data_IF_721075483508
#
_entry.id   IF_721075483508
#
_cell.length_a   1.000
_cell.length_b   1.000
_cell.length_c   1.000
_cell.angle_alpha   90.00
_cell.angle_beta   90.00
_cell.angle_gamma   90.00
#
_symmetry.space_group_name_H-M   'P 1'
#
loop_
_entity.id
_entity.type
_entity.pdbx_description
1 polymer ?
#
# COMPACT_ATOMS: atom_id res chain seq x y z
N UNK A 1 25.76 -17.89 -69.19
CA UNK A 1 25.59 -16.90 -67.75
C UNK A 1 25.08 -17.56 -66.74
N UNK A 2 25.29 -17.58 -65.68
CA UNK A 2 24.63 -18.44 -64.37
C UNK A 2 23.76 -17.24 -63.41
N UNK A 3 23.30 -17.50 -63.06
CA UNK A 3 21.60 -17.15 -62.09
C UNK A 3 22.18 -16.96 -60.45
N UNK A 4 22.65 -15.89 -60.18
CA UNK A 4 22.71 -15.98 -58.43
C UNK A 4 21.68 -16.00 -58.08
N UNK A 5 21.13 -16.82 -57.32
CA UNK A 5 19.84 -16.98 -56.20
C UNK A 5 20.27 -16.49 -54.90
N UNK A 6 20.11 -15.16 -54.53
CA UNK A 6 20.26 -14.58 -53.38
C UNK A 6 19.37 -14.93 -52.32
N UNK A 7 19.92 -15.88 -51.38
CA UNK A 7 19.34 -16.62 -50.40
C UNK A 7 19.14 -14.91 -49.21
N UNK A 8 17.70 -15.05 -49.00
CA UNK A 8 16.87 -13.73 -47.99
C UNK A 8 16.93 -14.67 -46.51
N UNK A 9 17.88 -14.37 -45.86
CA UNK A 9 18.10 -14.77 -44.82
C UNK A 9 17.06 -13.93 -43.36
N UNK A 10 16.17 -14.46 -43.34
CA UNK A 10 15.06 -14.18 -42.33
C UNK A 10 15.76 -14.34 -41.15
N UNK A 11 15.88 -13.58 -40.30
CA UNK A 11 16.23 -13.27 -38.95
C UNK A 11 14.99 -13.06 -38.06
N UNK A 12 14.56 -14.13 -37.32
CA UNK A 12 13.45 -14.09 -36.55
C UNK A 12 13.90 -13.82 -34.88
N UNK A 13 13.96 -12.34 -34.68
CA UNK A 13 14.30 -11.89 -33.90
C UNK A 13 12.74 -12.21 -32.58
N UNK A 14 12.73 -13.70 -31.88
CA UNK A 14 12.30 -13.86 -31.03
C UNK A 14 12.35 -13.10 -29.78
N UNK A 15 11.46 -11.56 -29.31
CA UNK A 15 11.86 -10.92 -28.26
C UNK A 15 10.86 -12.17 -27.37
N UNK A 16 12.20 -12.59 -26.75
CA UNK A 16 11.62 -12.94 -24.75
C UNK A 16 11.06 -12.02 -23.81
N UNK A 17 9.77 -11.85 -24.06
CA UNK A 17 9.46 -10.83 -22.94
C UNK A 17 9.57 -11.45 -21.75
N UNK A 18 10.59 -10.79 -20.85
CA UNK A 18 10.90 -11.42 -19.62
C UNK A 18 9.31 -11.03 -18.57
N UNK A 19 8.39 -12.11 -18.43
CA UNK A 19 7.19 -12.01 -17.54
C UNK A 19 8.04 -11.84 -16.16
N UNK A 20 8.30 -10.60 -14.99
CA UNK A 20 8.33 -10.32 -14.18
C UNK A 20 7.34 -11.31 -13.63
N UNK A 21 7.59 -12.66 -12.60
CA UNK A 21 6.32 -12.87 -11.82
C UNK A 21 6.69 -12.24 -10.71
N UNK A 22 5.64 -11.55 -10.38
CA UNK A 22 5.52 -10.87 -9.23
C UNK A 22 5.77 -12.05 -8.33
N UNK A 23 5.93 -12.34 -7.06
CA UNK A 23 6.14 -13.22 -6.37
C UNK A 23 5.04 -13.33 -5.72
N UNK A 24 4.08 -14.00 -5.35
CA UNK A 24 2.38 -13.81 -5.26
C UNK A 24 3.26 -14.17 -3.50
N UNK A 25 2.99 -12.96 -2.89
CA UNK A 25 2.93 -13.05 -1.56
C UNK A 25 2.05 -13.94 -1.02
N UNK A 26 2.57 -14.89 -0.46
CA UNK A 26 1.49 -16.18 0.72
C UNK A 26 0.01 -16.11 1.03
N UNK A 27 -1.47 -16.29 0.25
CA UNK A 27 -2.16 -16.06 0.69
C UNK A 27 -2.78 -17.08 0.72
N UNK A 28 -3.33 -17.00 2.16
CA UNK A 28 -4.12 -18.09 3.21
C UNK A 28 -5.72 -18.16 2.25
N UNK A 29 -6.12 -19.11 1.67
CA UNK A 29 -7.45 -19.37 1.17
C UNK A 29 -8.35 -20.15 1.91
N UNK A 30 -9.71 -19.41 2.44
CA UNK A 30 -10.42 -19.59 3.52
C UNK A 30 -11.92 -19.63 2.78
N UNK A 31 -12.61 -20.24 3.07
CA UNK A 31 -14.11 -20.17 2.82
C UNK A 31 -15.41 -19.86 3.60
N UNK A 32 -14.52 -18.81 4.67
CA UNK A 32 -15.40 -17.99 5.32
C UNK A 32 -14.81 -16.58 5.22
N UNK A 33 -15.62 -15.58 5.00
CA UNK A 33 -15.63 -14.18 5.03
C UNK A 33 -15.06 -13.48 6.46
N UNK A 34 -13.93 -12.93 6.17
CA UNK A 34 -13.59 -11.96 7.33
C UNK A 34 -14.12 -11.50 8.22
N UNK A 35 -14.27 -11.32 8.95
CA UNK A 35 -15.38 -10.63 10.31
C UNK A 35 -15.85 -8.53 9.78
N UNK A 36 -16.50 -7.82 9.99
CA UNK A 36 -16.36 -6.60 9.80
C UNK A 36 -15.48 -6.45 10.68
N UNK A 37 -14.33 -5.53 10.36
CA UNK A 37 -13.49 -4.84 11.10
C UNK A 37 -14.06 -3.90 12.45
N UNK A 38 -12.80 -4.15 13.59
CA UNK A 38 -13.88 -2.91 14.74
C UNK A 38 -13.23 -1.82 14.70
N UNK A 39 -13.82 -1.14 15.80
CA UNK A 39 -13.54 0.16 16.23
C UNK A 39 -12.46 0.35 17.41
N UNK A 40 -11.41 1.42 16.76
CA UNK A 40 -9.96 1.14 17.26
C UNK A 40 -9.62 2.95 17.62
N UNK A 41 -8.99 3.33 18.37
CA UNK A 41 -8.31 4.62 19.02
C UNK A 41 -7.48 4.13 18.90
N UNK A 42 -7.02 5.31 17.89
CA UNK A 42 -5.30 5.92 17.35
C UNK A 42 -4.53 6.23 18.48
N UNK A 43 -3.44 5.49 19.03
CA UNK A 43 -2.74 6.48 19.71
C UNK A 43 -1.76 7.63 19.41
N UNK A 44 -1.08 8.02 20.25
CA UNK A 44 -0.39 9.19 19.61
C UNK A 44 0.83 8.25 18.89
N UNK A 45 1.39 9.17 17.95
CA UNK A 45 2.63 8.72 16.85
C UNK A 45 3.79 8.76 17.31
N UNK A 46 4.34 7.73 17.69
CA UNK A 46 6.07 7.27 17.78
C UNK A 46 6.55 8.57 17.56
N UNK A 47 6.88 9.31 16.02
CA UNK A 47 7.53 10.16 15.84
C UNK A 47 6.55 10.59 14.14
N UNK A 48 7.04 11.63 13.93
CA UNK A 48 6.14 11.85 12.35
C UNK A 48 6.72 11.18 11.04
N UNK A 49 7.64 10.14 11.23
CA UNK A 49 7.65 9.23 10.31
C UNK A 49 7.26 7.95 10.81
N UNK A 50 6.04 7.52 11.78
CA UNK A 50 5.42 6.65 11.51
C UNK A 50 4.18 7.14 11.05
N UNK A 51 3.40 6.23 10.18
CA UNK A 51 2.66 6.16 9.55
C UNK A 51 1.24 4.51 10.38
N UNK A 52 0.07 4.96 10.39
CA UNK A 52 -1.03 4.13 11.19
C UNK A 52 -1.06 2.62 10.15
N UNK A 53 -0.94 1.86 10.73
CA UNK A 53 -1.59 0.43 10.00
C UNK A 53 -2.68 0.33 10.98
N UNK A 54 -3.96 0.16 10.43
CA UNK A 54 -4.91 -0.34 10.88
C UNK A 54 -5.49 -1.69 11.07
N UNK A 55 -6.16 -1.97 12.15
CA UNK A 55 -5.93 -3.03 12.46
C UNK A 55 -7.10 -4.00 11.94
N UNK A 56 -6.71 -5.49 11.87
CA UNK A 56 -7.32 -6.37 10.57
C UNK A 56 -7.42 -7.89 11.27
N UNK A 57 -8.47 -8.67 10.38
CA UNK A 57 -8.42 -9.46 10.96
C UNK A 57 -7.32 -10.07 10.12
N UNK A 58 -6.62 -11.25 10.79
CA UNK A 58 -5.68 -12.59 10.35
C UNK A 58 -5.93 -14.03 10.67
N UNK A 59 -5.87 -14.44 9.87
CA UNK A 59 -6.25 -16.10 9.34
C UNK A 59 -5.18 -17.23 10.49
N UNK A 60 -5.17 -17.86 11.25
CA UNK A 60 -4.41 -17.93 12.44
C UNK A 60 -4.55 -20.00 11.84
N UNK A 61 -4.94 -20.62 10.73
CA UNK A 61 -5.17 -21.96 10.44
C UNK A 61 -6.34 -22.21 10.70
N UNK A 62 -7.03 -21.65 12.11
CA UNK A 62 -8.02 -22.10 12.54
C UNK A 62 -9.67 -21.12 12.33
N UNK A 63 -9.35 -20.10 12.90
CA UNK A 63 -9.64 -19.02 12.83
C UNK A 63 -9.49 -17.41 12.48
N UNK A 64 -10.81 -16.42 12.51
CA UNK A 64 -10.14 -15.00 12.41
C UNK A 64 -9.54 -14.60 13.85
N UNK A 65 -8.55 -13.77 13.66
CA UNK A 65 -8.18 -13.07 14.82
C UNK A 65 -7.65 -11.98 14.61
N UNK A 66 -8.11 -10.89 15.50
CA UNK A 66 -8.23 -9.91 15.30
C UNK A 66 -6.75 -8.72 15.77
N UNK A 67 -5.82 -8.52 14.62
CA UNK A 67 -5.03 -7.88 14.99
C UNK A 67 -5.11 -6.09 15.49
N UNK A 68 -4.69 -5.94 16.12
CA UNK A 68 -4.85 -4.25 16.83
C UNK A 68 -3.81 -3.61 15.67
N UNK A 69 -4.74 -2.60 15.83
CA UNK A 69 -3.78 -1.19 14.29
C UNK A 69 -2.65 -0.52 15.68
N UNK A 70 -1.21 -0.61 14.61
CA UNK A 70 -0.32 -0.32 15.27
C UNK A 70 0.49 1.11 14.40
N UNK A 71 1.52 1.68 14.81
CA UNK A 71 2.55 2.25 14.19
C UNK A 71 3.59 2.07 13.78
N UNK A 72 3.85 2.16 12.39
CA UNK A 72 5.48 1.99 11.62
C UNK A 72 5.97 2.52 10.71
N UNK A 73 7.37 2.52 11.47
CA UNK A 73 8.16 3.70 10.90
C UNK A 73 8.45 3.48 9.72
N UNK A 74 8.49 4.64 8.79
CA UNK A 74 8.07 4.63 7.13
C UNK A 74 9.54 4.35 6.87
N UNK A 75 9.80 3.41 5.72
CA UNK A 75 11.43 3.26 5.70
C UNK A 75 11.60 3.85 4.04
N UNK A 76 13.05 4.52 3.57
CA UNK A 76 13.20 5.45 2.55
C UNK A 76 13.48 4.53 1.19
N UNK A 77 13.05 4.71 0.22
CA UNK A 77 12.87 3.48 -0.73
C UNK A 77 11.96 2.26 -0.67
N UNK A 78 10.96 2.20 -0.07
CA UNK A 78 10.55 1.37 0.44
C UNK A 78 8.75 1.83 0.47
N UNK A 79 7.96 0.95 0.08
CA UNK A 79 5.97 1.25 0.66
C UNK A 79 5.86 0.03 1.23
N UNK A 80 4.62 0.09 2.52
CA UNK A 80 4.06 -0.37 3.01
C UNK A 80 2.85 -1.02 2.28
N UNK A 81 2.93 -2.43 1.27
CA UNK A 81 1.80 -3.23 1.09
C UNK A 81 0.72 -3.45 2.62
N UNK A 82 -0.18 -2.90 2.46
CA UNK A 82 -1.15 -3.88 3.27
C UNK A 82 -1.75 -4.58 3.29
N UNK A 83 -1.90 -5.95 4.91
CA UNK A 83 -2.56 -6.65 4.08
C UNK A 83 -3.93 -6.32 3.67
N UNK A 84 -4.69 -7.03 3.37
CA UNK A 84 -5.98 -7.27 2.76
C UNK A 84 -6.20 -8.38 2.33
N UNK A 85 -7.63 -8.60 2.74
CA UNK A 85 -8.41 -9.70 2.19
C UNK A 85 -9.27 -9.50 0.90
N UNK A 86 -9.26 -10.63 -0.63
CA UNK A 86 -10.10 -10.37 -1.42
C UNK A 86 -10.94 -11.71 -1.53
N UNK A 87 -11.81 -11.64 -2.06
CA UNK A 87 -12.86 -11.88 -3.10
C UNK A 87 -12.80 -12.78 -4.51
N UNK A 88 -12.78 -14.09 -4.51
CA UNK A 88 -12.49 -14.24 -5.68
C UNK A 88 -13.12 -15.70 -5.65
N UNK A 89 -14.05 -15.45 -6.64
CA UNK A 89 -15.79 -17.00 -6.74
C UNK A 89 -16.39 -16.98 -5.35
N UNK A 90 -16.20 -18.05 -4.73
CA UNK A 90 -16.66 -18.88 -3.36
C UNK A 90 -15.93 -18.34 -2.63
N UNK A 91 -14.17 -17.99 -2.94
CA UNK A 91 -13.36 -18.19 -1.45
C UNK A 91 -12.66 -16.67 -1.20
N UNK A 92 -12.34 -16.28 0.02
CA UNK A 92 -11.66 -15.80 0.55
C UNK A 92 -9.70 -15.92 0.37
N UNK A 93 -9.09 -14.95 0.10
CA UNK A 93 -7.87 -14.45 0.43
C UNK A 93 -7.05 -14.11 0.92
N UNK A 94 -6.43 -13.96 1.96
CA UNK A 94 -5.67 -13.29 2.84
C UNK A 94 -4.31 -13.03 2.50
N UNK A 95 -3.96 -11.97 1.97
CA UNK A 95 -2.75 -10.74 1.43
C UNK A 95 -1.55 -10.63 2.83
N UNK A 96 -0.74 -10.88 3.46
CA UNK A 96 -0.26 -10.57 4.63
C UNK A 96 0.49 -8.74 4.15
N UNK A 97 0.53 -7.71 5.15
CA UNK A 97 1.42 -6.75 4.86
C UNK A 97 2.47 -6.91 4.47
N UNK A 98 3.27 -6.48 3.48
CA UNK A 98 4.56 -6.22 3.41
C UNK A 98 5.16 -5.00 2.74
N UNK A 99 6.67 -5.03 2.61
CA UNK A 99 7.65 -3.98 2.45
C UNK A 99 7.83 -4.18 0.47
N UNK A 100 7.43 -3.18 -0.25
CA UNK A 100 7.97 -3.18 -1.28
C UNK A 100 8.77 -2.39 -1.77
N UNK A 101 10.13 -2.75 -2.23
CA UNK A 101 10.96 -1.21 -2.96
C UNK A 101 10.16 -0.62 -4.10
N UNK A 102 10.48 0.67 -3.74
CA UNK A 102 9.93 1.57 -4.85
C UNK A 102 10.75 2.02 -6.04
N UNK A 103 10.88 2.04 -6.97
CA UNK A 103 10.79 3.05 -7.82
C UNK A 103 10.46 4.42 -8.45
N UNK A 104 10.71 5.48 -8.10
CA UNK A 104 9.36 6.28 -8.42
C UNK A 104 8.25 6.10 -9.43
N UNK A 105 7.22 6.30 -8.92
CA UNK A 105 5.74 6.30 -9.47
C UNK A 105 5.27 7.33 -10.20
N UNK A 106 5.43 7.78 -11.73
CA UNK A 106 4.94 8.51 -12.30
C UNK A 106 3.71 8.98 -11.76
N UNK A 107 3.63 10.01 -11.17
CA UNK A 107 2.56 11.09 -10.56
C UNK A 107 2.22 10.95 -8.89
N UNK A 108 3.23 10.19 -8.60
CA UNK A 108 3.71 10.41 -7.06
C UNK A 108 4.51 11.88 -6.42
N UNK A 109 3.03 12.24 -5.36
CA UNK A 109 3.75 13.63 -5.09
C UNK A 109 4.19 13.49 -4.22
N UNK A 110 6.06 14.04 -3.95
CA UNK A 110 6.95 13.67 -3.23
C UNK A 110 7.14 15.42 -2.86
N UNK A 111 7.00 15.95 -1.86
CA UNK A 111 7.30 17.66 -1.83
C UNK A 111 8.34 17.50 -0.31
N UNK A 112 9.32 18.79 -0.54
CA UNK A 112 9.95 17.93 0.24
C UNK A 112 9.82 19.63 1.91
N UNK A 113 9.56 19.37 3.09
CA UNK A 113 9.36 20.21 4.32
C UNK A 113 10.99 21.02 4.88
N UNK A 114 11.21 21.81 4.78
CA UNK A 114 12.54 22.38 6.23
C UNK A 114 12.28 21.82 7.37
N UNK A 115 10.98 21.57 7.94
CA UNK A 115 10.71 21.30 9.05
C UNK A 115 9.82 19.71 9.11
N UNK A 116 9.85 19.34 10.07
CA UNK A 116 9.37 17.76 10.50
C UNK A 116 7.31 18.61 10.35
N UNK A 117 6.39 17.14 10.08
CA UNK A 117 5.39 17.91 10.44
C UNK A 117 4.86 17.88 12.02
N UNK A 118 3.76 18.35 12.14
CA UNK A 118 3.19 18.11 13.70
C UNK A 118 3.12 17.39 14.28
N UNK A 119 2.84 16.98 15.14
CA UNK A 119 2.20 15.41 15.75
C UNK A 119 1.28 15.05 15.25
N UNK A 120 1.20 13.82 15.08
CA UNK A 120 -0.47 13.62 14.83
C UNK A 120 -1.11 13.58 15.81
N UNK A 121 -3.04 14.03 15.04
CA UNK A 121 -3.91 13.82 15.92
C UNK A 121 -4.24 12.43 16.36
N UNK A 122 -4.91 12.24 17.60
CA UNK A 122 -5.75 11.27 17.78
C UNK A 122 -6.51 11.04 17.35
N UNK A 123 -7.10 10.32 16.08
CA UNK A 123 -8.50 9.92 15.95
C UNK A 123 -9.11 8.63 16.61
N UNK A 124 -10.60 8.85 16.50
CA UNK A 124 -11.66 7.72 17.17
C UNK A 124 -11.61 7.19 15.80
N UNK A 125 -11.08 6.01 15.04
CA UNK A 125 -12.48 5.23 13.58
C UNK A 125 -13.79 4.85 13.63
N UNK A 126 -14.67 5.75 13.57
CA UNK A 126 -15.70 5.32 13.31
C UNK A 126 -16.37 3.80 12.99
N UNK A 127 -17.04 3.43 13.17
CA UNK A 127 -18.04 2.37 12.57
C UNK A 127 -17.67 2.02 11.15
N UNK A 128 -16.96 1.28 10.44
CA UNK A 128 -16.86 0.69 9.33
C UNK A 128 -18.41 0.60 8.40
N UNK A 129 -18.59 1.12 6.68
CA UNK A 129 -19.54 1.34 5.90
C UNK A 129 -19.69 -0.23 6.01
N UNK A 130 -18.72 -0.98 5.87
CA UNK A 130 -18.91 -2.28 5.56
C UNK A 130 -17.75 -3.35 5.45
N UNK A 131 -17.45 -4.76 5.05
CA UNK A 131 -16.83 -5.64 5.14
C UNK A 131 -15.54 -5.27 4.41
N UNK A 132 -15.15 -4.70 3.06
CA UNK A 132 -14.68 -4.25 1.98
C UNK A 132 -14.13 -3.14 2.31
N UNK A 133 -14.62 -2.15 3.30
CA UNK A 133 -13.98 -1.05 3.26
C UNK A 133 -12.61 -1.36 4.46
N UNK A 134 -11.58 0.02 4.37
CA UNK A 134 -10.51 0.35 5.40
C UNK A 134 -10.22 1.82 6.12
N UNK A 135 -9.70 1.95 6.72
CA UNK A 135 -9.50 3.14 7.14
C UNK A 135 -8.37 4.04 6.90
N UNK A 136 -8.19 5.10 6.13
CA UNK A 136 -7.11 5.87 6.16
C UNK A 136 -7.18 6.46 7.17
N UNK A 137 -6.00 6.07 7.72
CA UNK A 137 -5.72 7.37 8.85
C UNK A 137 -5.34 8.63 8.84
N UNK A 138 -5.76 9.87 9.85
CA UNK A 138 -5.73 11.04 9.24
C UNK A 138 -4.33 10.86 9.63
N UNK A 139 -3.56 11.97 8.69
CA UNK A 139 -2.54 12.58 8.38
C UNK A 139 -2.45 14.03 8.03
N UNK A 140 -0.95 14.43 8.54
CA UNK A 140 -0.29 15.64 8.21
C UNK A 140 -0.03 15.19 6.72
N UNK A 141 -0.61 17.01 5.52
CA UNK A 141 -0.05 16.97 4.21
C UNK A 141 0.80 18.14 4.31
N UNK A 142 0.95 18.49 2.91
CA UNK A 142 2.19 20.07 2.72
C UNK A 142 1.20 20.21 1.48
N UNK A 143 0.41 21.54 1.80
CA UNK A 143 -0.44 22.32 0.72
C UNK A 143 0.64 24.23 1.05
N UNK A 144 1.06 24.50 -0.12
CA UNK A 144 1.36 26.01 -0.12
C UNK A 144 2.71 26.27 0.92
N UNK A 145 3.12 25.36 1.11
CA UNK A 145 4.31 24.98 2.10
C UNK A 145 3.88 25.19 3.92
N UNK A 146 2.91 24.67 3.51
CA UNK A 146 2.37 24.65 5.39
C UNK A 146 1.28 23.50 5.57
N UNK A 147 1.60 22.83 6.63
CA UNK A 147 1.48 21.32 7.29
C UNK A 147 0.05 21.51 7.29
N UNK A 148 -1.26 21.00 6.57
CA UNK A 148 -2.52 20.61 6.50
C UNK A 148 -3.10 19.37 7.10
N UNK A 149 -3.79 19.21 7.80
CA UNK A 149 -4.46 18.21 8.49
C UNK A 149 -5.21 17.46 7.66
N UNK A 150 -5.28 16.39 7.17
CA UNK A 150 -6.04 15.50 6.58
C UNK A 150 -6.70 14.78 7.10
N UNK A 151 -8.04 14.68 7.31
CA UNK A 151 -8.71 13.52 8.46
C UNK A 151 -9.09 12.41 7.88
N UNK A 152 -8.86 11.23 8.92
CA UNK A 152 -8.52 10.01 8.61
C UNK A 152 -10.77 9.44 7.32
N UNK A 153 -10.06 8.86 6.93
CA UNK A 153 -11.80 8.11 6.41
C UNK A 153 -11.82 6.87 5.97
N UNK A 154 -12.94 6.35 5.85
CA UNK A 154 -13.19 4.78 5.22
C UNK A 154 -12.85 5.22 4.04
N UNK A 155 -11.98 4.49 2.87
CA UNK A 155 -11.74 4.09 1.61
C UNK A 155 -12.22 2.31 1.38
N UNK A 156 -13.45 2.37 0.13
CA UNK A 156 -13.31 0.98 -0.40
C UNK A 156 -12.52 -0.11 -1.21
N UNK A 157 -12.09 -0.82 -0.96
CA UNK A 157 -11.40 -1.81 -1.38
C UNK A 157 -11.08 -1.92 -3.35
N UNK A 158 -9.93 -1.34 -3.15
CA UNK A 158 -10.29 -2.44 -4.99
C UNK A 158 -9.69 -3.45 -5.56
N UNK A 159 -10.00 -3.89 -6.83
CA UNK A 159 -9.64 -4.87 -7.30
C UNK A 159 -8.01 -4.82 -8.04
N UNK A 160 -7.78 -5.95 -7.44
CA UNK A 160 -5.95 -6.03 -7.92
C UNK A 160 -5.28 -4.01 -7.84
N UNK A 161 -5.80 -3.28 -6.70
CA UNK A 161 -4.94 -2.07 -6.03
C UNK A 161 -4.84 -2.50 -4.92
N UNK A 162 -3.60 -1.75 -4.14
CA UNK A 162 -3.34 -1.65 -3.20
C UNK A 162 -3.22 -0.27 -2.12
N UNK A 163 -3.53 0.13 -1.26
CA UNK A 163 -3.47 1.68 -0.79
C UNK A 163 -2.11 1.95 -0.04
N UNK A 164 -1.21 3.02 -0.43
CA UNK A 164 0.18 2.88 0.27
C UNK A 164 -0.62 4.62 0.82
N UNK A 165 -0.14 4.21 2.20
CA UNK A 165 -0.40 4.87 3.15
C UNK A 165 0.48 6.42 3.10
N UNK A 166 -0.08 7.81 3.19
CA UNK A 166 0.73 8.74 3.07
C UNK A 166 1.42 8.81 4.42
N UNK A 167 2.65 9.69 3.91
CA UNK A 167 3.57 9.33 4.93
C UNK A 167 5.06 10.50 4.98
N UNK A 168 5.71 10.46 5.64
CA UNK A 168 7.04 11.48 6.05
C UNK A 168 8.08 10.58 6.11
N UNK A 169 9.24 11.11 5.20
CA UNK A 169 10.52 10.81 5.24
C UNK A 169 11.48 11.49 5.47
N UNK A 170 12.54 10.97 6.44
CA UNK A 170 13.76 12.29 6.22
C UNK A 170 14.46 11.69 5.47
N UNK A 171 15.16 12.31 4.64
CA UNK A 171 16.11 12.31 3.56
C UNK A 171 17.03 13.26 3.34
N UNK A 172 18.47 13.33 3.14
CA UNK A 172 19.26 14.52 3.13
C UNK A 172 18.13 15.68 1.89
N UNK A 173 18.58 17.13 2.97
CA UNK A 173 17.71 18.12 2.78
C UNK A 173 16.48 18.70 3.15
N UNK A 174 15.80 17.50 3.88
CA UNK A 174 14.57 17.75 5.22
C UNK A 174 13.68 16.63 4.57
N UNK A 175 12.41 16.80 5.36
CA UNK A 175 11.80 15.79 5.27
C UNK A 175 10.76 16.06 3.84
N UNK A 176 10.34 14.75 3.50
CA UNK A 176 10.02 14.40 2.06
C UNK A 176 8.55 13.96 2.53
N UNK A 177 7.48 14.75 2.17
CA UNK A 177 5.77 13.71 2.34
C UNK A 177 5.70 13.22 1.00
N UNK A 178 5.31 12.52 0.70
CA UNK A 178 4.69 11.45 0.23
C UNK A 178 3.65 11.29 0.28
N UNK A 179 2.85 11.19 -0.39
CA UNK A 179 1.13 11.31 -0.67
C UNK A 179 0.71 9.87 -0.96
N UNK A 180 -0.74 9.41 0.03
CA UNK A 180 -1.32 8.67 -0.36
C UNK A 180 -1.90 8.20 -1.60
N UNK A 181 -2.00 7.01 -2.35
CA UNK A 181 -2.45 6.64 -3.66
C UNK A 181 -2.56 4.94 -3.76
N UNK A 182 -3.21 4.49 -4.63
CA UNK A 182 -3.45 2.97 -5.11
C UNK A 182 -2.05 2.81 -6.13
N UNK A 183 -1.72 1.53 -6.12
CA UNK A 183 -0.96 0.64 -6.23
C UNK A 183 -1.51 -0.48 -7.39
N UNK A 184 -1.16 -0.63 -8.52
CA UNK A 184 -1.78 -2.13 -8.76
C UNK A 184 -0.65 -3.25 -8.21
N UNK A 185 -1.04 -4.34 -7.44
CA UNK A 185 -0.21 -5.31 -7.02
C UNK A 185 0.06 -6.46 -8.84
#
# INVERSE_FOLDING_TARGET
MPRSLARILVVLVLAFGASVAVADSFSVRIGVAPPVPRVEVMTVAPSPAHFWVGGHWQWNGHAHVWRGGHWVKARAGQVWVRDHWAHRGNEWFYYPGHWVKTSPVPGEVRIVAPKPPPAVRVETVPPPPGADSFWVAGHWGLENHAHVWVPGRWEMRRVEEVWVPAHWVHERGGWVYVGGHWRHV
#
